data_IF_116368093182
#
_entry.id   IF_116368093182
#
_cell.length_a   1.000
_cell.length_b   1.000
_cell.length_c   1.000
_cell.angle_alpha   90.00
_cell.angle_beta   90.00
_cell.angle_gamma   90.00
#
_symmetry.space_group_name_H-M   'P 1'
#
loop_
_entity.id
_entity.type
_entity.pdbx_description
1 polymer ?
#
# COMPACT_ATOMS: atom_id res chain seq x y z
N UNK A 1 -32.97 -23.96 -0.89
CA UNK A 1 -31.81 -24.97 -1.29
C UNK A 1 -31.24 -23.49 -1.91
N UNK A 2 -30.61 -22.33 -1.13
CA UNK A 2 -29.82 -21.39 -1.69
C UNK A 2 -29.01 -20.29 -1.07
N UNK A 3 -29.15 -21.05 0.32
CA UNK A 3 -27.95 -20.02 1.33
C UNK A 3 -26.24 -20.07 0.46
N UNK A 4 -26.25 -21.64 -0.20
CA UNK A 4 -24.95 -21.88 -0.67
C UNK A 4 -24.90 -21.19 -1.64
N UNK A 5 -25.49 -21.29 -2.64
CA UNK A 5 -25.43 -20.59 -3.93
C UNK A 5 -25.25 -19.03 -4.13
N UNK A 6 -25.61 -18.32 -2.65
CA UNK A 6 -25.78 -16.89 -2.28
C UNK A 6 -24.29 -16.93 -1.81
N UNK A 7 -23.63 -17.60 -0.96
CA UNK A 7 -22.50 -17.34 -0.73
C UNK A 7 -21.53 -17.06 -1.70
N UNK A 8 -21.24 -18.32 -2.65
CA UNK A 8 -20.65 -18.75 -3.98
C UNK A 8 -20.56 -17.20 -4.79
N UNK A 9 -21.86 -16.91 -4.56
CA UNK A 9 -21.83 -15.55 -5.45
C UNK A 9 -22.00 -14.62 -4.82
N UNK A 10 -21.79 -14.40 -3.47
CA UNK A 10 -20.80 -12.79 -3.11
C UNK A 10 -19.49 -13.35 -2.97
N UNK A 11 -18.97 -14.41 -2.75
CA UNK A 11 -17.36 -15.04 -3.09
C UNK A 11 -16.87 -14.33 -4.34
N UNK A 12 -17.64 -15.21 -5.47
CA UNK A 12 -17.33 -14.76 -6.94
C UNK A 12 -16.76 -13.44 -7.28
N UNK A 13 -17.79 -12.56 -6.39
CA UNK A 13 -18.07 -10.77 -6.64
C UNK A 13 -16.43 -10.24 -6.70
N UNK A 14 -15.26 -10.88 -5.07
CA UNK A 14 -14.53 -10.13 -5.14
C UNK A 14 -13.01 -11.32 -4.52
N UNK A 15 -13.89 -12.05 -5.15
CA UNK A 15 -12.46 -13.28 -5.05
C UNK A 15 -10.91 -12.63 -5.19
N UNK A 16 -10.50 -13.52 -4.40
CA UNK A 16 -8.63 -13.70 -3.70
C UNK A 16 -8.33 -13.81 -4.86
N UNK A 17 -7.63 -13.42 -6.43
CA UNK A 17 -6.70 -13.64 -7.63
C UNK A 17 -5.45 -13.71 -7.00
N UNK A 18 -5.05 -14.61 -6.05
CA UNK A 18 -3.17 -14.79 -5.53
C UNK A 18 -3.37 -16.16 -6.26
N UNK A 19 -2.16 -16.37 -7.20
CA UNK A 19 -1.59 -17.53 -7.39
C UNK A 19 -0.16 -18.00 -6.93
N UNK A 20 -0.56 -18.57 -5.46
CA UNK A 20 -0.14 -19.87 -4.64
C UNK A 20 0.44 -20.94 -5.96
N UNK A 21 2.01 -20.95 -4.99
CA UNK A 21 2.57 -22.52 -5.69
C UNK A 21 2.17 -23.71 -5.07
N UNK A 22 1.81 -22.84 -3.97
CA UNK A 22 1.35 -24.39 -2.96
C UNK A 22 -0.57 -24.89 -3.54
N UNK A 23 -0.48 -26.29 -3.35
CA UNK A 23 -1.97 -26.63 -3.64
C UNK A 23 -3.35 -26.57 -2.79
N UNK A 24 -2.63 -26.22 -1.40
CA UNK A 24 -3.26 -25.69 -0.29
C UNK A 24 -3.90 -23.87 -0.30
N UNK A 25 -3.07 -23.46 -1.01
CA UNK A 25 -2.76 -21.68 -0.96
C UNK A 25 -4.29 -21.47 -1.85
N UNK A 26 -5.12 -21.61 -2.59
CA UNK A 26 -6.47 -21.61 -3.01
C UNK A 26 -7.64 -22.07 -2.43
N UNK A 27 -7.40 -23.16 -1.16
CA UNK A 27 -8.42 -23.64 -0.11
C UNK A 27 -8.18 -22.46 0.69
N UNK A 28 -7.13 -22.04 1.58
CA UNK A 28 -6.91 -20.80 2.62
C UNK A 28 -7.28 -19.61 1.96
N UNK A 29 -7.09 -19.13 0.98
CA UNK A 29 -7.51 -17.96 0.24
C UNK A 29 -9.13 -18.12 0.34
N UNK A 30 -9.46 -19.22 0.04
CA UNK A 30 -11.34 -19.54 -0.23
C UNK A 30 -12.14 -19.47 1.08
N UNK A 31 -11.28 -20.22 2.36
CA UNK A 31 -11.70 -19.71 3.12
C UNK A 31 -11.67 -18.33 4.03
N UNK A 32 -10.64 -17.69 3.73
CA UNK A 32 -10.53 -16.44 4.18
C UNK A 32 -11.92 -15.41 3.58
N UNK A 33 -12.28 -15.77 2.38
CA UNK A 33 -12.85 -14.85 1.64
C UNK A 33 -14.41 -15.58 2.07
N UNK A 34 -14.68 -16.81 2.51
CA UNK A 34 -15.43 -17.24 3.29
C UNK A 34 -16.30 -16.44 4.43
N UNK A 35 -14.88 -16.15 5.18
CA UNK A 35 -15.14 -15.96 6.46
C UNK A 35 -15.30 -14.22 6.29
N UNK A 36 -14.87 -13.27 5.50
CA UNK A 36 -14.98 -11.98 5.54
C UNK A 36 -16.58 -12.09 4.96
N UNK A 37 -17.15 -12.64 4.06
CA UNK A 37 -18.64 -12.73 3.72
C UNK A 37 -19.65 -13.22 4.50
N UNK A 38 -19.09 -14.25 5.74
CA UNK A 38 -19.69 -14.65 6.88
C UNK A 38 -19.86 -13.08 7.72
N UNK A 39 -18.81 -12.62 8.18
CA UNK A 39 -18.58 -11.35 8.99
C UNK A 39 -19.44 -10.68 8.49
N UNK A 40 -19.32 -10.15 7.22
CA UNK A 40 -20.12 -8.86 6.52
C UNK A 40 -22.12 -9.13 7.20
N UNK A 41 -22.34 -10.52 6.49
CA UNK A 41 -23.60 -11.23 6.92
C UNK A 41 -24.24 -11.05 8.29
N UNK A 42 -23.12 -11.18 9.13
CA UNK A 42 -23.63 -11.27 10.78
C UNK A 42 -23.28 -9.49 10.83
N UNK A 43 -22.35 -8.69 10.15
CA UNK A 43 -22.61 -7.06 10.64
C UNK A 43 -23.68 -6.52 10.17
N UNK A 44 -24.32 -7.18 8.74
CA UNK A 44 -25.24 -6.21 8.14
C UNK A 44 -26.80 -6.77 9.00
N UNK A 45 -26.56 -7.95 10.41
CA UNK A 45 -27.76 -8.12 10.86
C UNK A 45 -27.65 -7.31 12.05
N UNK A 46 -26.67 -6.76 12.80
CA UNK A 46 -26.47 -6.16 13.99
C UNK A 46 -26.48 -5.01 13.95
N UNK A 47 -26.19 -4.12 12.52
CA UNK A 47 -25.47 -2.86 12.03
C UNK A 47 -26.27 -2.20 11.03
N UNK A 48 -26.45 -1.07 10.42
CA UNK A 48 -26.69 -0.09 9.04
C UNK A 48 -26.07 -1.27 7.86
N UNK A 49 -26.88 -1.56 7.42
CA UNK A 49 -26.34 -2.04 5.68
C UNK A 49 -25.31 -1.65 5.10
N UNK A 50 -24.32 -2.10 4.55
CA UNK A 50 -22.86 -1.50 4.43
C UNK A 50 -22.74 -2.48 2.84
N UNK A 51 -22.72 -1.86 1.79
CA UNK A 51 -21.84 -2.83 0.71
C UNK A 51 -20.87 -3.21 0.71
N UNK A 52 -20.84 -4.67 0.48
CA UNK A 52 -20.06 -5.81 1.19
C UNK A 52 -18.30 -5.12 0.43
N UNK A 53 -18.13 -4.54 -0.71
CA UNK A 53 -17.06 -3.58 -0.77
C UNK A 53 -16.52 -2.83 -0.23
N UNK A 54 -17.47 -2.16 0.61
CA UNK A 54 -16.55 -1.01 1.37
C UNK A 54 -16.68 -1.84 2.69
N UNK A 55 -16.69 -2.94 2.96
CA UNK A 55 -16.87 -3.53 4.28
C UNK A 55 -15.45 -4.45 4.40
N UNK A 56 -15.77 -4.79 3.10
CA UNK A 56 -13.85 -5.53 2.82
C UNK A 56 -12.81 -4.34 2.86
N UNK A 57 -13.39 -3.24 2.54
CA UNK A 57 -12.22 -1.93 2.61
C UNK A 57 -11.69 -1.57 3.93
N UNK A 58 -12.52 -1.50 4.88
CA UNK A 58 -12.94 -1.25 6.27
C UNK A 58 -11.82 -2.13 6.78
N UNK A 59 -12.47 -3.71 6.55
CA UNK A 59 -11.25 -4.36 6.91
C UNK A 59 -9.94 -4.41 7.04
N UNK A 60 -9.80 -4.85 5.51
CA UNK A 60 -8.91 -4.36 5.48
C UNK A 60 -7.75 -2.83 5.66
N UNK A 61 -8.31 -1.78 5.71
CA UNK A 61 -7.83 -0.67 6.31
C UNK A 61 -7.38 -0.77 7.90
N UNK A 62 -8.44 -1.55 8.50
CA UNK A 62 -8.36 -2.12 9.97
C UNK A 62 -7.00 -2.66 10.62
N UNK A 63 -7.03 -4.03 9.51
CA UNK A 63 -5.20 -4.35 9.46
C UNK A 63 -4.06 -4.16 9.47
N UNK A 64 -4.31 -3.18 8.00
CA UNK A 64 -3.19 -2.17 7.88
C UNK A 64 -3.05 -1.18 9.08
N UNK A 65 -3.40 -0.47 9.62
CA UNK A 65 -3.59 0.06 10.60
C UNK A 65 -2.82 -0.20 11.94
N UNK A 66 -3.13 -1.70 12.25
CA UNK A 66 -2.89 -2.31 12.96
C UNK A 66 -0.82 -2.13 12.88
N UNK A 67 -0.12 -1.81 13.68
CA UNK A 67 1.76 -1.93 14.20
C UNK A 67 1.57 -3.11 14.10
N UNK A 68 2.70 -4.06 13.03
CA UNK A 68 2.72 -5.16 12.91
C UNK A 68 4.11 -5.14 13.31
N UNK A 69 4.70 -5.99 13.84
CA UNK A 69 6.08 -6.16 14.14
C UNK A 69 6.95 -6.57 13.39
N UNK A 70 6.19 -6.98 12.27
CA UNK A 70 7.26 -7.43 10.85
C UNK A 70 6.71 -6.23 9.53
N UNK A 71 6.63 -4.78 10.69
CA UNK A 71 6.19 -3.43 9.14
C UNK A 71 7.71 -3.39 8.60
N UNK A 72 7.51 -3.26 7.22
CA UNK A 72 9.13 -2.83 6.56
C UNK A 72 9.44 -1.74 6.81
N UNK A 73 8.55 -0.60 7.65
CA UNK A 73 8.83 0.54 8.52
C UNK A 73 9.84 -0.05 9.48
N UNK A 74 9.78 -0.90 10.28
CA UNK A 74 10.32 -2.15 11.05
C UNK A 74 11.51 -2.47 10.74
N UNK A 75 11.26 -3.47 9.88
CA UNK A 75 12.51 -4.05 8.90
C UNK A 75 13.08 -3.81 8.03
N UNK A 76 13.21 -2.56 7.38
CA UNK A 76 14.57 -1.86 7.16
C UNK A 76 15.48 -1.72 7.98
N UNK A 77 16.66 -1.61 7.02
CA UNK A 77 17.87 -1.03 8.41
C UNK A 77 17.50 0.19 8.80
N UNK A 78 17.75 0.64 9.28
CA UNK A 78 17.34 2.36 10.14
C UNK A 78 17.97 3.08 9.47
N UNK A 79 17.09 3.86 8.53
CA UNK A 79 17.73 4.45 7.60
C UNK A 79 17.87 5.84 7.58
N UNK A 80 19.36 5.53 8.27
CA UNK A 80 20.00 6.80 8.61
C UNK A 80 20.39 7.02 10.08
N UNK A 81 20.10 6.48 10.62
CA UNK A 81 20.89 6.88 12.17
C UNK A 81 22.29 7.35 12.36
N UNK A 82 23.19 7.27 10.90
CA UNK A 82 24.27 7.75 10.24
C UNK A 82 24.01 9.66 10.07
N UNK A 83 24.23 9.92 10.82
CA UNK A 83 25.07 11.51 10.44
C UNK A 83 25.13 11.69 9.06
N UNK A 84 24.60 11.95 8.58
CA UNK A 84 25.04 12.10 6.96
C UNK A 84 25.08 13.51 7.09
N UNK A 85 25.91 14.09 7.00
CA UNK A 85 26.31 15.80 6.87
C UNK A 85 26.74 16.16 5.54
N UNK A 86 25.70 15.57 4.38
CA UNK A 86 25.43 15.25 2.92
C UNK A 86 23.86 15.15 3.01
N UNK A 87 22.87 15.46 3.46
CA UNK A 87 21.74 15.35 3.26
C UNK A 87 21.48 16.85 2.14
N UNK A 88 20.97 16.80 1.13
CA UNK A 88 19.78 18.23 0.61
C UNK A 88 19.05 18.97 1.75
N UNK A 89 19.55 19.76 2.45
CA UNK A 89 18.52 20.61 3.05
C UNK A 89 17.06 20.65 2.48
N UNK A 90 16.21 20.31 3.71
CA UNK A 90 14.65 19.82 3.59
C UNK A 90 13.73 21.08 2.32
N UNK A 91 14.67 22.15 2.91
CA UNK A 91 13.90 23.56 2.77
C UNK A 91 14.09 23.26 1.12
N UNK A 92 15.05 22.62 0.70
CA UNK A 92 15.39 22.77 -0.95
C UNK A 92 14.70 21.46 -1.61
N UNK A 93 14.44 20.31 -0.60
CA UNK A 93 13.55 18.67 -1.25
C UNK A 93 11.86 19.29 -1.27
N UNK A 94 11.63 20.31 -0.53
CA UNK A 94 9.87 20.62 -0.60
C UNK A 94 10.07 21.84 -1.25
N UNK A 95 11.26 22.74 -1.83
CA UNK A 95 10.16 24.10 -2.66
C UNK A 95 9.35 23.28 -3.25
N UNK A 96 8.25 24.21 -3.07
CA UNK A 96 6.70 24.24 -4.44
C UNK A 96 7.06 24.54 -5.89
N UNK A 97 8.16 25.48 -5.91
CA UNK A 97 8.13 25.95 -7.07
C UNK A 97 9.47 25.14 -8.15
N UNK A 98 10.20 24.12 -7.54
CA UNK A 98 11.14 23.41 -8.13
C UNK A 98 12.32 24.23 -8.75
N UNK A 99 13.62 24.15 -8.73
CA UNK A 99 14.26 24.60 -9.29
C UNK A 99 14.54 23.98 -10.82
N UNK A 100 14.16 24.75 -11.81
CA UNK A 100 13.66 24.89 -13.17
C UNK A 100 14.95 24.93 -13.75
N UNK A 101 15.28 23.82 -14.29
CA UNK A 101 17.14 23.59 -15.37
C UNK A 101 16.87 25.10 -16.49
N UNK A 102 17.67 26.45 -15.86
CA UNK A 102 17.75 27.44 -17.02
C UNK A 102 18.80 26.84 -17.50
N UNK A 103 18.89 26.77 -18.74
CA UNK A 103 20.21 26.44 -19.83
C UNK A 103 20.92 28.08 -19.82
N UNK A 104 22.26 27.98 -20.07
CA UNK A 104 22.87 29.42 -19.66
C UNK A 104 23.13 29.00 -21.43
N UNK A 105 23.07 30.36 -21.87
CA UNK A 105 23.78 31.17 -22.92
C UNK A 105 24.99 30.38 -23.83
N UNK A 106 26.23 30.20 -22.64
CA UNK A 106 27.36 30.16 -22.93
C UNK A 106 27.62 28.15 -23.10
N UNK A 107 26.12 26.98 -22.94
CA UNK A 107 26.26 25.99 -23.32
C UNK A 107 27.25 25.36 -22.42
N UNK A 108 27.73 25.84 -21.18
CA UNK A 108 28.45 24.88 -19.95
C UNK A 108 27.81 24.58 -18.83
N UNK A 109 28.59 23.41 -18.54
CA UNK A 109 27.44 22.33 -17.63
C UNK A 109 27.77 22.75 -16.22
N UNK A 110 27.24 22.67 -15.07
CA UNK A 110 27.68 23.20 -13.83
C UNK A 110 27.23 22.28 -12.81
N UNK A 111 28.38 21.76 -11.23
CA UNK A 111 28.14 20.56 -10.23
C UNK A 111 26.84 20.40 -9.72
N UNK A 112 25.86 20.50 -9.42
CA UNK A 112 24.96 20.27 -7.97
C UNK A 112 25.61 20.17 -7.19
N UNK A 113 25.40 21.03 -5.80
CA UNK A 113 26.14 21.19 -4.51
C UNK A 113 25.58 20.13 -3.60
N UNK A 114 24.79 19.01 -3.91
CA UNK A 114 24.76 17.52 -3.21
C UNK A 114 25.59 16.76 -3.79
N UNK A 115 25.17 16.48 -5.48
CA UNK A 115 25.86 15.39 -6.25
C UNK A 115 26.71 15.82 -7.11
N UNK A 116 27.69 17.31 -6.59
CA UNK A 116 28.38 17.47 -7.46
C UNK A 116 28.86 17.12 -8.90
N UNK A 117 27.68 17.08 -9.61
CA UNK A 117 27.61 16.21 -11.10
C UNK A 117 26.72 17.55 -11.98
N UNK A 118 27.74 17.45 -13.02
CA UNK A 118 26.87 18.95 -14.09
C UNK A 118 25.70 18.24 -14.59
N UNK A 119 24.94 19.21 -14.53
CA UNK A 119 23.62 20.14 -14.73
C UNK A 119 24.07 20.59 -16.29
N UNK A 120 23.26 20.06 -16.91
CA UNK A 120 23.37 20.85 -19.10
C UNK A 120 22.61 22.45 -19.01
#
# INVERSE_FOLDING_TARGET
>A
MGGVDKLDWNIQKYRTKIRGKKWYFPIFTNAMDMALVNSHAIYCIANKKMPLLNFRREVARFYLSLQSLSDPRNSGRQWYSVSSQERVPDDVRKNPEGPYLERRLDGKQRKCGVCEKNMF
#
